data_IF_033406136765
#
_entry.id   IF_033406136765
#
_cell.length_a   1.000
_cell.length_b   1.000
_cell.length_c   1.000
_cell.angle_alpha   90.00
_cell.angle_beta   90.00
_cell.angle_gamma   90.00
#
_symmetry.space_group_name_H-M   'P 1'
#
loop_
_entity.id
_entity.type
_entity.pdbx_description
1 polymer ?
#
# COMPACT_ATOMS: atom_id res chain seq x y z
N UNK A 1 6.68 3.83 3.63
CA UNK A 1 6.92 3.80 5.09
C UNK A 1 8.13 4.10 5.40
N UNK A 2 9.18 2.96 5.12
CA UNK A 2 10.38 3.16 5.89
C UNK A 2 10.93 4.60 5.52
N UNK A 3 10.92 5.28 4.55
CA UNK A 3 11.36 6.48 4.30
C UNK A 3 10.77 7.58 5.59
N UNK A 4 9.59 7.19 5.86
CA UNK A 4 8.87 8.48 6.69
C UNK A 4 9.35 7.99 7.93
N UNK A 5 9.50 6.94 7.96
CA UNK A 5 10.32 6.58 9.65
C UNK A 5 11.76 7.22 9.50
N UNK A 6 12.72 7.43 9.00
CA UNK A 6 13.78 7.66 9.23
C UNK A 6 13.57 9.64 9.00
N UNK A 7 12.98 10.07 8.02
CA UNK A 7 12.26 11.13 8.16
C UNK A 7 12.45 11.42 9.48
N UNK A 8 10.87 10.83 10.28
CA UNK A 8 10.51 11.21 11.24
C UNK A 8 11.28 11.23 12.16
N UNK A 9 12.39 9.94 12.19
CA UNK A 9 13.46 10.03 13.66
C UNK A 9 14.60 11.08 13.54
N UNK A 10 14.58 11.64 12.30
CA UNK A 10 15.41 12.57 12.06
C UNK A 10 15.36 14.11 12.59
N UNK A 11 13.85 14.40 12.22
CA UNK A 11 12.59 15.28 13.13
C UNK A 11 13.02 15.00 14.27
N UNK A 12 12.49 13.91 15.13
CA UNK A 12 12.80 13.85 16.39
C UNK A 12 14.07 14.49 17.12
N UNK A 13 15.08 13.93 16.41
CA UNK A 13 16.60 14.16 16.88
C UNK A 13 17.02 15.68 17.01
N UNK A 14 16.42 16.13 16.27
CA UNK A 14 16.74 17.59 16.04
C UNK A 14 16.00 18.42 17.30
N UNK A 15 14.71 18.42 17.28
CA UNK A 15 13.88 18.84 18.32
C UNK A 15 14.61 17.80 19.86
N UNK A 16 15.16 16.64 19.82
CA UNK A 16 15.59 16.45 21.10
C UNK A 16 16.98 17.32 21.42
N UNK A 17 17.84 17.39 20.30
CA UNK A 17 19.35 18.05 20.54
C UNK A 17 19.02 19.35 20.79
N UNK A 18 17.72 20.71 20.36
CA UNK A 18 17.56 21.81 20.86
C UNK A 18 16.81 21.72 21.85
N UNK A 19 16.61 21.42 22.35
CA UNK A 19 15.59 20.89 23.85
C UNK A 19 14.30 21.40 23.32
N UNK A 20 13.40 21.74 21.94
CA UNK A 20 12.31 21.97 21.50
C UNK A 20 11.59 21.48 22.10
N UNK A 21 11.13 20.78 23.11
CA UNK A 21 9.58 20.20 23.25
C UNK A 21 8.14 20.72 23.28
N UNK A 22 8.44 21.73 23.05
CA UNK A 22 7.56 22.99 23.87
C UNK A 22 6.25 22.29 22.60
N UNK A 23 5.03 22.62 22.76
CA UNK A 23 4.21 22.35 21.70
C UNK A 23 3.86 23.34 20.98
N UNK A 24 3.56 23.47 19.60
CA UNK A 24 3.68 24.36 18.75
C UNK A 24 5.36 25.03 18.42
N UNK A 25 6.14 24.80 19.05
CA UNK A 25 7.62 24.92 18.71
C UNK A 25 8.39 24.72 17.54
N UNK A 26 8.06 25.60 16.58
CA UNK A 26 8.70 25.90 15.35
C UNK A 26 10.85 24.82 15.87
N UNK A 27 10.94 23.73 15.05
CA UNK A 27 11.73 23.04 14.42
C UNK A 27 12.97 23.97 13.95
N UNK A 28 14.03 24.08 14.12
CA UNK A 28 15.11 24.83 12.78
C UNK A 28 15.44 23.44 11.80
N UNK A 29 14.20 23.07 11.58
CA UNK A 29 14.45 21.81 10.37
C UNK A 29 13.55 22.52 9.03
N UNK A 30 14.10 22.02 7.68
CA UNK A 30 13.24 22.41 6.33
C UNK A 30 12.61 21.29 6.16
N UNK A 31 11.42 21.67 5.03
CA UNK A 31 10.57 21.25 5.01
C UNK A 31 11.10 20.14 4.26
N UNK A 32 11.93 19.86 3.06
CA UNK A 32 12.56 19.36 2.40
C UNK A 32 13.07 17.75 2.83
N UNK A 33 12.94 17.99 4.37
CA UNK A 33 13.16 16.11 4.83
C UNK A 33 12.54 15.37 4.59
N UNK A 34 10.95 15.98 4.08
CA UNK A 34 9.63 15.15 3.57
C UNK A 34 10.22 14.54 1.97
N UNK A 35 10.47 15.69 1.47
CA UNK A 35 10.73 15.14 0.07
C UNK A 35 11.05 13.82 -0.22
N UNK A 36 12.01 13.09 0.49
CA UNK A 36 12.60 12.02 -0.47
C UNK A 36 11.14 10.72 -0.32
N UNK A 37 10.12 11.19 0.68
CA UNK A 37 8.89 9.91 1.27
C UNK A 37 8.06 10.27 0.28
N UNK A 38 7.70 11.55 -0.23
CA UNK A 38 6.52 12.12 -0.86
C UNK A 38 7.08 11.96 -2.48
N UNK A 39 8.20 12.20 -3.01
CA UNK A 39 8.67 11.77 -4.51
C UNK A 39 8.39 10.31 -4.75
N UNK A 40 9.03 9.33 -3.52
CA UNK A 40 8.57 8.37 -3.94
C UNK A 40 7.73 8.05 -3.84
N UNK A 41 6.41 7.92 -2.80
CA UNK A 41 5.34 7.69 -2.56
C UNK A 41 4.78 8.40 -4.12
N UNK A 42 4.72 9.26 -4.79
CA UNK A 42 3.85 9.68 -5.57
C UNK A 42 4.48 8.83 -6.86
N UNK A 43 5.62 8.29 -7.01
CA UNK A 43 6.47 7.83 -8.00
C UNK A 43 5.71 5.86 -7.92
N UNK A 44 5.31 5.72 -6.72
CA UNK A 44 5.11 4.25 -6.64
C UNK A 44 3.33 4.26 -6.63
N UNK A 45 2.47 5.10 -6.36
CA UNK A 45 1.12 5.49 -6.94
C UNK A 45 0.81 5.19 -7.76
N UNK A 46 1.32 6.36 -8.84
CA UNK A 46 1.06 6.47 -10.39
C UNK A 46 1.34 5.04 -11.11
N UNK A 47 2.70 4.19 -10.90
CA UNK A 47 3.08 2.84 -11.48
C UNK A 47 1.92 1.83 -11.05
N UNK A 48 1.51 1.95 -10.07
CA UNK A 48 0.73 0.87 -9.38
C UNK A 48 -0.96 1.32 -9.97
N UNK A 49 -1.35 2.42 -10.31
CA UNK A 49 -2.44 2.74 -10.29
C UNK A 49 -2.92 2.45 -12.16
N UNK A 50 -1.69 2.53 -13.05
CA UNK A 50 -1.31 2.58 -14.35
C UNK A 50 -1.49 0.90 -14.49
N UNK A 51 -0.55 0.17 -13.81
CA UNK A 51 -0.73 -1.00 -13.95
C UNK A 51 -1.83 -1.76 -13.59
N UNK A 52 -2.60 -1.58 -12.06
CA UNK A 52 -3.78 -1.97 -12.09
C UNK A 52 -4.74 -1.68 -12.86
N UNK A 53 -4.92 -0.48 -13.38
CA UNK A 53 -6.25 -0.55 -14.59
C UNK A 53 -6.09 -0.79 -15.75
N UNK A 54 -4.60 -0.86 -16.37
CA UNK A 54 -4.44 -2.22 -17.87
C UNK A 54 -4.47 -3.48 -17.27
N UNK A 55 -3.97 -4.06 -16.10
CA UNK A 55 -4.46 -5.31 -15.96
C UNK A 55 -5.71 -5.63 -15.69
N UNK A 56 -6.68 -5.03 -15.10
CA UNK A 56 -8.18 -4.60 -14.97
C UNK A 56 -8.85 -5.00 -16.03
N UNK A 57 -8.28 -4.48 -16.81
CA UNK A 57 -9.44 -4.34 -18.48
C UNK A 57 -8.84 -5.06 -19.15
N UNK A 58 -7.90 -6.06 -19.22
CA UNK A 58 -6.76 -7.11 -20.40
C UNK A 58 -7.49 -8.36 -19.13
N UNK A 59 -8.12 -8.46 -17.90
CA UNK A 59 -8.09 -9.66 -17.74
C UNK A 59 -10.06 -9.80 -16.86
N UNK A 60 -10.74 -8.83 -16.92
CA UNK A 60 -12.25 -8.17 -17.15
C UNK A 60 -12.98 -8.89 -17.82
N UNK A 61 -13.80 -9.98 -17.51
CA UNK A 61 -14.97 -10.03 -18.76
C UNK A 61 -15.74 -8.94 -19.54
N UNK A 62 -16.42 -8.45 -20.60
CA UNK A 62 -16.57 -7.33 -20.77
C UNK A 62 -17.63 -6.75 -20.06
N UNK A 63 -18.68 -7.41 -19.42
CA UNK A 63 -19.55 -7.66 -18.66
C UNK A 63 -19.51 -6.64 -17.35
N UNK A 64 -18.54 -6.87 -16.82
CA UNK A 64 -17.74 -6.74 -15.74
C UNK A 64 -16.75 -5.30 -15.40
N UNK A 65 -16.68 -4.64 -16.42
CA UNK A 65 -15.44 -3.22 -16.54
C UNK A 65 -16.24 -2.15 -15.13
N UNK A 66 -17.55 -2.07 -15.76
CA UNK A 66 -17.81 -1.14 -15.06
C UNK A 66 -18.26 -1.22 -13.79
N UNK A 67 -17.99 -2.73 -12.95
CA UNK A 67 -18.16 -2.93 -11.36
C UNK A 67 -16.47 -3.21 -10.69
N UNK A 68 -15.95 -2.89 -11.61
CA UNK A 68 -14.12 -2.60 -11.50
C UNK A 68 -14.46 -1.13 -10.79
N UNK A 69 -14.63 -0.20 -11.36
CA UNK A 69 -14.97 1.21 -11.13
C UNK A 69 -15.29 1.16 -9.81
N UNK A 70 -16.83 0.37 -8.99
CA UNK A 70 -17.42 0.38 -7.72
C UNK A 70 -16.76 -0.08 -6.95
N UNK A 71 -16.12 -1.42 -7.12
CA UNK A 71 -14.45 -2.12 -6.19
C UNK A 71 -13.73 -1.41 -5.84
N UNK A 72 -13.34 -0.45 -6.92
CA UNK A 72 -12.09 0.48 -6.66
C UNK A 72 -12.74 1.39 -5.72
N UNK A 73 -13.48 2.36 -5.89
CA UNK A 73 -14.04 3.26 -4.97
C UNK A 73 -14.27 2.31 -3.72
N UNK A 74 -15.30 1.33 -3.33
CA UNK A 74 -15.38 0.65 -2.45
C UNK A 74 -14.15 0.61 -1.25
N UNK A 75 -13.32 0.03 -2.60
CA UNK A 75 -11.62 -0.26 -1.66
C UNK A 75 -11.12 1.34 -1.11
N UNK A 76 -11.35 2.28 -1.21
CA UNK A 76 -10.67 3.48 -1.43
C UNK A 76 -11.20 3.49 0.04
N UNK A 77 -12.50 3.55 0.38
CA UNK A 77 -13.23 3.87 1.57
C UNK A 77 -12.84 2.97 2.47
N UNK A 78 -13.06 1.76 2.80
CA UNK A 78 -12.56 0.41 3.46
C UNK A 78 -11.60 0.68 3.58
N UNK A 79 -10.19 1.05 2.90
CA UNK A 79 -9.08 1.32 3.52
C UNK A 79 -8.70 2.51 4.43
N UNK A 80 -9.24 3.65 3.92
CA UNK A 80 -9.79 4.94 5.06
C UNK A 80 -10.51 4.61 6.40
N UNK A 81 -11.58 3.73 6.60
CA UNK A 81 -11.99 3.43 7.37
C UNK A 81 -10.65 2.25 8.61
N UNK A 82 -9.99 1.36 7.82
CA UNK A 82 -8.75 0.93 8.34
C UNK A 82 -7.76 1.53 8.45
N UNK A 83 -7.82 2.58 8.19
CA UNK A 83 -6.74 3.63 8.60
C UNK A 83 -6.90 4.50 10.26
N UNK A 84 -8.27 4.34 9.61
CA UNK A 84 -8.30 5.15 11.22
C UNK A 84 -8.80 4.44 12.56
N UNK A 85 -8.78 3.37 11.92
CA UNK A 85 -8.97 1.98 12.82
C UNK A 85 -7.69 2.08 13.37
N UNK A 86 -6.82 1.34 12.50
CA UNK A 86 -5.54 0.88 13.39
C UNK A 86 -4.69 2.10 13.83
N UNK A 87 -4.71 3.31 13.25
CA UNK A 87 -4.64 4.47 14.25
C UNK A 87 -4.97 4.57 15.21
N UNK A 88 -6.17 4.58 15.59
CA UNK A 88 -7.21 4.50 17.16
C UNK A 88 -7.05 3.10 18.06
N UNK A 89 -6.54 1.99 17.68
CA UNK A 89 -5.84 0.66 18.34
C UNK A 89 -4.77 1.27 18.79
N UNK A 90 -3.75 1.41 17.54
CA UNK A 90 -2.29 1.85 18.15
C UNK A 90 -2.10 3.28 19.37
N UNK A 91 -3.15 3.95 19.14
CA UNK A 91 -2.99 5.13 20.35
C UNK A 91 -3.59 4.50 21.35
N UNK A 92 -4.33 3.69 21.42
CA UNK A 92 -4.88 3.26 22.53
C UNK A 92 -4.32 2.11 23.21
N UNK A 93 -3.52 1.07 22.55
CA UNK A 93 -2.61 0.22 23.31
C UNK A 93 -1.43 0.72 23.76
N UNK A 94 -0.51 1.88 22.64
CA UNK A 94 0.52 2.37 23.43
C UNK A 94 0.40 3.19 24.54
N UNK A 95 -0.92 3.87 24.54
CA UNK A 95 -1.05 4.56 26.13
C UNK A 95 -1.09 3.48 27.01
N UNK A 96 -2.06 1.89 27.10
CA UNK A 96 -1.96 0.74 27.83
C UNK A 96 -0.74 0.76 28.69
N UNK A 97 -0.25 0.81 30.15
CA UNK A 97 0.66 0.50 30.75
C UNK A 97 1.11 1.58 31.36
N UNK A 98 0.50 3.01 31.42
CA UNK A 98 1.11 4.00 32.18
C UNK A 98 2.12 5.18 31.37
N UNK A 99 2.31 4.53 30.15
CA UNK A 99 2.83 5.18 29.18
C UNK A 99 2.50 6.64 28.07
N UNK A 100 3.19 7.41 28.20
CA UNK A 100 2.04 8.93 27.11
C UNK A 100 1.84 8.64 26.14
N UNK A 101 1.92 6.60 25.06
CA UNK A 101 1.53 6.65 24.25
C UNK A 101 2.18 6.87 22.77
N UNK A 102 2.16 6.42 22.06
CA UNK A 102 3.09 6.72 20.77
C UNK A 102 2.47 7.94 19.76
N UNK A 103 0.85 8.61 20.04
CA UNK A 103 0.58 9.66 19.32
C UNK A 103 0.25 10.56 20.05
N UNK A 104 0.47 11.45 20.25
CA UNK A 104 -0.01 12.72 21.35
C UNK A 104 0.24 13.81 20.27
N UNK A 105 -0.53 14.68 21.21
CA UNK A 105 -1.39 16.22 20.60
C UNK A 105 -0.04 16.98 20.57
N UNK A 106 1.00 16.63 21.42
CA UNK A 106 2.47 17.30 20.80
C UNK A 106 3.44 16.67 20.01
N UNK A 107 3.60 16.75 19.02
CA UNK A 107 4.42 16.26 17.72
C UNK A 107 5.62 16.06 17.83
N UNK A 108 6.23 16.95 18.74
CA UNK A 108 7.86 17.22 19.24
C UNK A 108 7.97 15.71 20.39
N UNK A 109 7.39 15.65 20.82
CA UNK A 109 7.68 14.56 21.86
C UNK A 109 6.78 13.35 21.45
N UNK A 110 5.64 13.33 20.76
CA UNK A 110 4.98 11.89 19.59
C UNK A 110 6.14 11.13 19.03
N UNK A 111 5.88 9.53 19.08
CA UNK A 111 6.89 8.87 18.99
C UNK A 111 5.78 8.11 17.36
N UNK A 112 6.11 9.66 15.93
CA UNK A 112 4.92 8.69 15.00
C UNK A 112 6.01 7.81 14.27
N UNK A 113 7.39 7.69 14.24
CA UNK A 113 8.74 6.77 14.13
C UNK A 113 7.98 5.55 14.46
N UNK A 114 7.54 5.11 15.50
CA UNK A 114 7.00 3.61 15.82
C UNK A 114 5.69 3.50 14.73
N UNK A 115 4.96 4.24 14.71
CA UNK A 115 3.56 4.09 13.84
C UNK A 115 3.77 3.78 12.41
N UNK A 116 5.02 4.35 11.81
CA UNK A 116 5.30 4.44 10.52
C UNK A 116 6.10 2.67 10.43
N UNK A 117 6.74 2.39 11.70
CA UNK A 117 7.53 1.21 11.29
C UNK A 117 6.58 0.16 11.51
N UNK A 118 5.50 -0.04 12.11
CA UNK A 118 4.44 -0.50 12.53
C UNK A 118 3.80 -0.51 11.07
N UNK A 119 3.30 0.80 10.34
CA UNK A 119 2.90 0.69 8.79
C UNK A 119 3.63 0.00 8.09
N UNK A 120 5.09 -0.13 7.98
CA UNK A 120 6.44 -0.34 7.18
C UNK A 120 6.17 -2.22 7.34
N UNK A 121 5.90 -3.06 8.56
CA UNK A 121 5.71 -4.37 8.57
C UNK A 121 4.64 -4.46 7.89
N UNK A 122 3.72 -3.85 8.32
CA UNK A 122 2.06 -4.35 7.56
C UNK A 122 2.06 -4.39 6.15
N UNK A 123 3.26 -3.17 5.23
CA UNK A 123 3.02 -3.15 4.29
C UNK A 123 3.77 -4.45 3.31
N UNK A 124 5.15 -5.15 4.43
CA UNK A 124 5.78 -5.92 4.28
C UNK A 124 5.02 -7.38 3.85
N UNK A 125 4.05 -7.38 4.86
CA UNK A 125 3.28 -8.57 4.86
C UNK A 125 2.86 -8.53 3.41
N UNK A 126 1.91 -7.17 3.48
CA UNK A 126 0.63 -7.04 2.38
C UNK A 126 1.48 -7.46 1.25
N UNK A 127 3.00 -7.00 1.03
CA UNK A 127 3.58 -7.74 -0.36
C UNK A 127 3.87 -8.83 -0.37
N UNK A 128 4.02 -9.86 0.35
CA UNK A 128 4.79 -11.48 0.60
C UNK A 128 3.25 -11.77 -0.19
N UNK A 129 1.87 -11.54 0.80
CA UNK A 129 0.53 -12.01 0.32
C UNK A 129 0.59 -11.30 -1.24
N UNK A 130 0.52 -9.70 -1.39
CA UNK A 130 0.38 -9.70 -3.11
C UNK A 130 1.42 -10.79 -3.97
N UNK A 131 2.53 -11.16 -3.80
CA UNK A 131 3.56 -12.15 -4.60
C UNK A 131 3.05 -13.47 -4.15
N UNK A 132 2.20 -13.91 -3.31
CA UNK A 132 1.73 -15.61 -3.63
C UNK A 132 0.75 -15.49 -4.28
N UNK A 133 -0.37 -14.07 -4.12
CA UNK A 133 -1.51 -14.34 -5.02
C UNK A 133 -1.24 -14.29 -6.45
N UNK A 134 -0.03 -13.30 -6.79
CA UNK A 134 0.73 -13.03 -8.55
C UNK A 134 0.97 -14.45 -8.50
N UNK A 135 1.90 -15.10 -7.68
CA UNK A 135 2.12 -16.80 -8.34
C UNK A 135 1.11 -17.75 -8.78
N UNK A 136 -0.29 -17.42 -7.90
CA UNK A 136 -1.30 -18.38 -8.23
C UNK A 136 -2.08 -17.86 -9.41
N UNK A 137 -1.64 -16.34 -9.70
CA UNK A 137 -2.58 -15.75 -10.92
C UNK A 137 -2.78 -16.52 -12.13
N UNK A 138 -3.45 -17.15 -12.62
CA UNK A 138 -3.52 -17.88 -14.16
C UNK A 138 -3.86 -16.47 -15.17
N UNK A 139 -2.94 -16.15 -15.92
CA UNK A 139 -3.47 -14.89 -17.11
C UNK A 139 -4.30 -15.34 -18.25
N UNK A 140 -5.06 -14.77 -18.39
CA UNK A 140 -6.34 -15.11 -19.05
C UNK A 140 -6.13 -15.56 -20.80
N UNK A 141 -5.09 -15.20 -21.26
CA UNK A 141 -4.23 -15.40 -22.59
C UNK A 141 -4.31 -16.25 -22.81
N UNK A 142 -3.07 -16.91 -21.55
CA UNK A 142 -2.74 -18.36 -21.49
C UNK A 142 -3.11 -19.38 -21.56
N UNK A 143 -4.96 -19.06 -21.18
CA UNK A 143 -6.30 -19.96 -21.10
C UNK A 143 -6.25 -20.07 -22.68
N UNK A 144 -6.79 -19.11 -23.15
CA UNK A 144 -6.77 -18.58 -24.76
C UNK A 144 -6.08 -19.41 -25.45
N UNK A 145 -4.81 -19.09 -25.46
CA UNK A 145 -4.33 -20.09 -25.95
C UNK A 145 -3.96 -21.33 -26.10
N UNK A 146 -3.94 -21.99 -24.63
CA UNK A 146 -4.04 -23.52 -24.21
C UNK A 146 -5.34 -24.01 -25.04
N UNK A 147 -6.53 -23.42 -24.82
CA UNK A 147 -7.86 -23.76 -25.32
C UNK A 147 -7.82 -23.77 -26.76
N UNK A 148 -7.24 -22.90 -27.65
CA UNK A 148 -7.25 -22.79 -29.29
C UNK A 148 -6.40 -24.40 -29.71
N UNK A 149 -4.97 -24.38 -28.54
CA UNK A 149 -4.02 -25.34 -29.03
C UNK A 149 -4.92 -26.72 -28.69
N UNK A 150 -5.66 -26.79 -27.68
CA UNK A 150 -6.29 -28.52 -28.07
C UNK A 150 -7.15 -28.61 -28.79
N UNK A 151 -7.94 -27.32 -29.18
CA UNK A 151 -8.96 -27.70 -30.14
C UNK A 151 -8.65 -27.93 -31.39
N UNK A 152 -7.25 -27.05 -31.40
CA UNK A 152 -6.77 -27.74 -33.08
C UNK A 152 -5.95 -28.87 -32.94
N UNK A 153 -5.73 -29.64 -31.74
CA UNK A 153 -5.13 -30.89 -31.74
C UNK A 153 -6.17 -31.67 -31.67
N UNK A 154 -7.92 -31.57 -31.30
CA UNK A 154 -8.52 -32.57 -31.28
C UNK A 154 -9.45 -32.51 -32.54
N UNK A 155 -9.30 -31.85 -33.56
CA UNK A 155 -9.75 -31.62 -34.91
C UNK A 155 -8.58 -31.48 -36.12
N UNK A 156 -7.66 -32.53 -35.72
CA UNK A 156 -6.71 -32.67 -37.09
C UNK A 156 -7.41 -34.00 -37.38
N UNK A 157 -8.44 -35.16 -36.60
CA UNK A 157 -8.68 -36.27 -37.12
C UNK A 157 -10.11 -35.98 -37.64
N UNK A 158 -10.81 -35.38 -37.68
CA UNK A 158 -12.14 -34.73 -38.76
C UNK A 158 -11.94 -34.19 -40.16
N UNK A 159 -10.62 -33.86 -40.22
CA UNK A 159 -9.80 -33.24 -41.55
C UNK A 159 -9.16 -34.37 -42.59
N UNK A 160 -9.36 -35.32 -41.66
CA UNK A 160 -8.65 -36.84 -42.65
C UNK A 160 -9.87 -37.61 -42.71
N UNK A 161 -10.74 -37.26 -42.53
CA UNK A 161 -12.42 -38.03 -42.61
C UNK A 161 -13.31 -37.58 -43.43
N UNK A 162 -12.74 -36.71 -43.94
CA UNK A 162 -14.00 -36.40 -45.10
C UNK A 162 -13.03 -36.76 -46.66
#
# INVERSE_FOLDING_TARGET
MITACFAERRRLSVARENNLLGQHVVLPLTIFILLPQFALAGVADNFVEVAKIELFYDQAPEGMKSLGTSFFTTSLGIGSFLSSFLLSTIADLSKRNGHKGWILNNLNISHFDYYYAFMAILSFINFLCFLVAAKFFVYNVDVDITKNKTDMEINPVSSILE
#
